data_IF_177258997708
#
_entry.id   IF_177258997708
#
_cell.length_a   1.000
_cell.length_b   1.000
_cell.length_c   1.000
_cell.angle_alpha   90.00
_cell.angle_beta   90.00
_cell.angle_gamma   90.00
#
_symmetry.space_group_name_H-M   'P 1'
#
loop_
_entity.id
_entity.type
_entity.pdbx_description
1 polymer ?
#
# COMPACT_ATOMS: atom_id res chain seq x y z
N UNK A 1 19.92 -47.18 -15.49
CA UNK A 1 18.67 -46.65 -14.66
C UNK A 1 18.58 -45.31 -14.07
N UNK A 2 19.74 -44.83 -13.59
CA UNK A 2 20.48 -43.53 -12.75
C UNK A 2 20.10 -42.39 -13.35
N UNK A 3 20.00 -42.49 -14.56
CA UNK A 3 20.50 -41.25 -15.54
C UNK A 3 19.04 -40.93 -15.96
N UNK A 4 18.07 -41.18 -15.90
CA UNK A 4 16.75 -41.44 -16.51
C UNK A 4 15.95 -40.08 -15.22
N UNK A 5 16.54 -40.84 -13.89
CA UNK A 5 15.69 -40.73 -12.89
C UNK A 5 16.06 -39.58 -12.50
N UNK A 6 17.46 -39.28 -12.74
CA UNK A 6 17.85 -37.41 -12.34
C UNK A 6 17.22 -36.84 -13.18
N UNK A 7 17.00 -36.56 -14.51
CA UNK A 7 16.61 -36.04 -15.20
C UNK A 7 14.82 -35.53 -15.23
N UNK A 8 14.11 -36.70 -14.56
CA UNK A 8 12.53 -36.61 -14.01
C UNK A 8 12.78 -35.78 -12.72
N UNK A 9 13.55 -35.68 -12.42
CA UNK A 9 13.61 -34.86 -10.80
C UNK A 9 14.37 -33.97 -10.84
N UNK A 10 15.05 -33.36 -12.10
CA UNK A 10 14.83 -31.90 -12.39
C UNK A 10 14.27 -31.42 -12.80
N UNK A 11 13.18 -31.98 -14.22
CA UNK A 11 12.15 -31.39 -14.31
C UNK A 11 11.15 -31.14 -13.67
N UNK A 12 10.98 -31.81 -12.85
CA UNK A 12 10.40 -31.74 -11.34
C UNK A 12 10.47 -30.62 -10.43
N UNK A 13 11.33 -30.70 -10.33
CA UNK A 13 12.01 -29.49 -9.84
C UNK A 13 12.07 -27.83 -10.61
N UNK A 14 11.62 -27.94 -11.51
CA UNK A 14 11.85 -26.82 -13.12
C UNK A 14 10.19 -26.54 -12.80
N UNK A 15 9.31 -27.12 -12.93
CA UNK A 15 8.12 -27.27 -12.82
C UNK A 15 7.40 -26.34 -11.33
N UNK A 16 8.28 -26.44 -10.72
CA UNK A 16 7.29 -25.72 -9.19
C UNK A 16 7.52 -24.68 -9.21
N UNK A 17 8.47 -23.83 -9.93
CA UNK A 17 8.67 -22.10 -9.70
C UNK A 17 7.86 -21.92 -10.71
N UNK A 18 6.61 -21.82 -10.89
CA UNK A 18 5.49 -21.28 -11.38
C UNK A 18 5.15 -20.13 -10.32
N UNK A 19 6.01 -19.00 -10.09
CA UNK A 19 6.06 -17.66 -9.77
C UNK A 19 4.69 -16.96 -10.35
N UNK A 20 3.47 -17.48 -9.66
CA UNK A 20 2.56 -16.84 -9.41
C UNK A 20 2.25 -15.01 -9.42
N UNK A 21 2.52 -14.63 -9.88
CA UNK A 21 2.64 -12.85 -10.47
C UNK A 21 1.31 -12.46 -10.07
N UNK A 22 1.28 -12.65 -8.90
CA UNK A 22 -0.39 -11.83 -8.33
C UNK A 22 0.00 -10.46 -8.84
N UNK A 23 -0.69 -9.71 -9.27
CA UNK A 23 -1.18 -8.65 -10.20
C UNK A 23 -0.46 -7.67 -8.57
N UNK A 24 0.34 -6.94 -8.35
CA UNK A 24 0.51 -5.78 -7.30
C UNK A 24 -0.70 -5.14 -7.34
N UNK A 25 -1.37 -5.31 -5.80
CA UNK A 25 -2.65 -4.01 -5.30
C UNK A 25 -1.93 -3.02 -5.55
N UNK A 26 -3.12 -2.37 -6.11
CA UNK A 26 -2.74 -0.38 -5.99
C UNK A 26 -3.67 -0.27 -4.72
N UNK A 27 -2.67 1.12 -4.34
CA UNK A 27 -3.13 1.38 -3.00
C UNK A 27 -3.12 2.92 -2.89
N UNK A 28 -4.27 3.70 -2.68
CA UNK A 28 -4.68 5.14 -2.21
C UNK A 28 -3.91 5.62 -1.42
N UNK A 29 -3.10 6.50 -0.98
CA UNK A 29 -2.67 7.33 0.78
C UNK A 29 -2.96 8.26 0.45
N UNK A 30 -4.06 8.65 1.43
CA UNK A 30 -4.55 9.80 2.15
C UNK A 30 -3.68 10.17 3.39
N UNK A 31 -2.92 11.12 2.95
CA UNK A 31 -2.31 11.77 4.33
C UNK A 31 -3.09 13.19 4.93
N UNK A 32 -3.66 13.57 6.21
CA UNK A 32 -4.08 14.89 6.28
C UNK A 32 -3.50 15.94 7.12
N UNK A 33 -3.23 16.90 6.99
CA UNK A 33 -2.26 17.72 7.71
C UNK A 33 -3.56 19.13 8.16
N UNK A 34 -3.33 19.78 8.99
CA UNK A 34 -3.78 20.98 10.05
C UNK A 34 -2.72 21.80 9.81
N UNK A 35 -3.78 22.72 8.80
CA UNK A 35 -3.46 24.16 8.14
C UNK A 35 -3.56 24.08 6.78
N UNK A 36 -3.08 25.14 5.72
CA UNK A 36 -3.31 25.82 4.56
C UNK A 36 -2.19 25.19 3.78
N UNK A 37 -1.17 24.46 4.52
CA UNK A 37 0.00 23.75 3.88
C UNK A 37 -0.43 22.07 4.27
N UNK A 38 0.89 21.16 3.21
CA UNK A 38 0.97 19.97 3.24
C UNK A 38 2.28 19.66 3.68
N UNK A 39 2.55 20.64 4.72
CA UNK A 39 4.18 20.54 5.43
C UNK A 39 4.10 19.79 6.74
N UNK A 40 5.23 19.38 7.10
CA UNK A 40 5.51 18.69 9.03
C UNK A 40 5.19 17.04 8.70
N UNK A 41 4.76 16.75 9.76
CA UNK A 41 3.92 15.25 9.88
C UNK A 41 2.37 15.41 9.89
N UNK A 42 1.80 14.81 9.08
CA UNK A 42 0.77 14.64 8.85
C UNK A 42 -0.36 14.12 10.24
N UNK A 43 -1.35 14.42 10.65
CA UNK A 43 -1.88 14.06 11.72
C UNK A 43 -2.57 12.39 11.60
N UNK A 44 -3.27 12.61 10.15
CA UNK A 44 -3.81 11.31 10.16
C UNK A 44 -3.12 10.95 8.98
N UNK A 45 -2.69 9.06 8.54
CA UNK A 45 -2.54 9.20 6.72
C UNK A 45 -3.55 7.93 6.70
N UNK A 46 -4.53 7.24 6.00
CA UNK A 46 -5.08 6.23 5.40
C UNK A 46 -4.52 6.04 4.12
N UNK A 47 -4.90 4.97 3.99
CA UNK A 47 -4.29 3.40 3.16
C UNK A 47 -5.30 2.26 2.48
N UNK A 48 -5.79 2.62 1.42
CA UNK A 48 -6.96 1.59 1.13
C UNK A 48 -6.67 1.32 -0.64
N UNK A 49 -7.22 -0.24 -0.36
CA UNK A 49 -7.31 -1.01 -1.90
C UNK A 49 -7.83 0.08 -3.00
N UNK A 50 -7.32 0.44 -3.90
CA UNK A 50 -7.80 1.05 -5.12
C UNK A 50 -7.62 0.33 -6.50
N UNK A 51 -8.77 1.00 -7.27
CA UNK A 51 -8.63 0.22 -8.73
C UNK A 51 -7.70 1.39 -9.32
N UNK A 52 -8.07 2.38 -9.06
CA UNK A 52 -7.50 3.59 -10.00
C UNK A 52 -7.00 4.82 -8.64
N UNK A 53 -5.95 5.58 -8.97
CA UNK A 53 -5.70 6.39 -8.00
C UNK A 53 -4.76 7.63 -8.60
N UNK A 54 -5.23 8.89 -8.57
CA UNK A 54 -4.68 9.97 -8.80
C UNK A 54 -4.55 10.89 -8.03
N UNK A 55 -2.44 10.98 -7.65
CA UNK A 55 -1.67 11.40 -7.06
C UNK A 55 -1.94 13.20 -6.72
N UNK A 56 -1.43 13.51 -5.67
CA UNK A 56 -1.62 14.98 -5.90
C UNK A 56 -1.23 15.67 -4.35
N UNK A 57 -0.60 16.09 -4.75
CA UNK A 57 0.78 16.96 -4.34
C UNK A 57 0.56 17.56 -2.86
N UNK A 58 -0.54 18.65 -3.32
CA UNK A 58 -0.79 19.15 -1.79
C UNK A 58 -2.88 20.02 -2.09
N UNK A 59 -3.79 19.54 -1.77
CA UNK A 59 -4.98 20.59 -2.03
C UNK A 59 -5.67 20.12 -0.94
N UNK A 60 -6.60 20.90 -0.92
CA UNK A 60 -8.08 20.87 0.31
C UNK A 60 -8.84 19.44 0.50
N UNK A 61 -8.75 19.20 1.56
CA UNK A 61 -9.27 17.67 1.92
C UNK A 61 -10.93 17.78 1.90
N UNK A 62 -11.55 16.67 1.81
CA UNK A 62 -13.37 16.39 1.75
C UNK A 62 -13.93 17.07 2.43
N UNK A 63 -12.77 17.87 3.89
CA UNK A 63 -14.23 18.17 5.08
C UNK A 63 -14.02 19.39 4.89
N UNK A 64 -15.37 20.21 5.26
CA UNK A 64 -15.70 21.19 6.02
C UNK A 64 -15.33 21.46 7.17
N UNK A 65 -14.52 21.29 7.81
CA UNK A 65 -13.15 21.81 8.65
C UNK A 65 -12.34 22.73 7.72
N UNK A 66 -12.71 24.19 8.46
CA UNK A 66 -11.73 25.15 7.77
C UNK A 66 -10.18 25.06 8.04
N UNK A 67 -9.37 24.19 7.18
CA UNK A 67 -7.76 23.99 6.84
C UNK A 67 -7.68 22.79 7.37
N UNK A 68 -8.23 21.88 6.65
CA UNK A 68 -7.44 20.75 6.53
C UNK A 68 -7.06 20.32 4.96
N UNK A 69 -5.85 20.15 5.02
CA UNK A 69 -4.87 19.93 3.76
C UNK A 69 -4.68 18.65 3.41
N UNK A 70 -4.36 17.93 2.19
CA UNK A 70 -4.43 16.64 2.23
C UNK A 70 -3.23 16.44 1.01
N UNK A 71 -2.45 15.14 0.88
CA UNK A 71 -1.66 15.08 -0.36
C UNK A 71 -2.18 12.82 -0.42
N UNK A 72 -2.54 13.04 -1.67
CA UNK A 72 -2.66 11.37 -1.99
C UNK A 72 -1.68 11.23 -2.72
N UNK A 73 -0.82 9.83 -2.71
CA UNK A 73 -0.05 9.09 -3.36
C UNK A 73 -0.35 7.93 -3.34
N UNK A 74 0.09 7.70 -4.56
CA UNK A 74 -0.51 5.92 -5.28
C UNK A 74 0.39 4.77 -5.48
N UNK A 75 0.62 3.78 -4.78
CA UNK A 75 1.50 2.71 -4.46
C UNK A 75 1.38 1.51 -4.49
N UNK A 76 2.14 0.49 -4.75
CA UNK A 76 1.71 -0.80 -4.35
C UNK A 76 2.92 -1.39 -3.13
N UNK A 77 3.05 -0.11 -2.48
CA UNK A 77 4.46 -0.54 -0.90
C UNK A 77 3.14 0.47 -0.13
N UNK A 78 1.80 0.37 0.07
CA UNK A 78 1.51 1.34 0.84
C UNK A 78 2.06 1.19 2.87
N UNK A 79 2.72 0.35 3.36
CA UNK A 79 3.29 0.44 4.41
C UNK A 79 4.62 1.06 4.36
N UNK A 80 5.22 1.18 3.74
CA UNK A 80 6.72 1.96 3.74
C UNK A 80 6.09 3.30 3.15
N UNK A 81 4.85 3.95 2.31
CA UNK A 81 4.42 4.89 2.39
C UNK A 81 3.86 5.93 3.12
N UNK A 82 3.43 5.12 3.79
CA UNK A 82 2.58 5.37 5.68
C UNK A 82 3.42 5.86 6.63
N UNK A 83 4.69 4.93 6.63
CA UNK A 83 6.18 4.99 7.68
C UNK A 83 6.55 6.29 7.15
N UNK A 84 7.23 6.27 5.76
CA UNK A 84 7.84 7.65 5.44
C UNK A 84 7.01 9.07 6.32
N UNK A 85 5.50 9.21 5.75
CA UNK A 85 4.61 10.17 6.23
C UNK A 85 5.07 10.61 7.08
N UNK A 86 5.05 9.47 8.08
CA UNK A 86 4.96 10.04 10.12
C UNK A 86 6.57 9.83 10.20
N UNK A 87 7.64 9.76 9.06
CA UNK A 87 8.97 10.05 9.69
C UNK A 87 9.62 9.62 11.07
N UNK A 88 9.86 10.12 11.79
CA UNK A 88 10.42 10.03 12.92
C UNK A 88 9.28 10.20 14.15
N UNK A 89 8.08 10.99 13.68
CA UNK A 89 7.10 11.02 14.88
C UNK A 89 6.26 9.46 15.34
N UNK A 90 5.78 9.32 16.84
CA UNK A 90 5.34 8.22 16.98
C UNK A 90 3.95 8.11 16.40
N UNK A 91 3.54 6.89 15.83
CA UNK A 91 2.16 6.87 15.53
C UNK A 91 1.43 5.37 15.73
N UNK A 92 0.37 5.14 15.47
CA UNK A 92 -0.11 3.75 15.59
C UNK A 92 -0.66 3.68 14.63
N UNK A 93 -0.57 2.00 14.15
CA UNK A 93 -1.09 1.45 13.08
C UNK A 93 -2.39 0.99 13.22
N UNK A 94 -3.74 1.30 12.78
CA UNK A 94 -4.51 0.42 12.85
C UNK A 94 -5.34 -0.34 11.40
N UNK A 95 -5.16 -1.68 10.82
CA UNK A 95 -5.53 -2.35 9.77
C UNK A 95 -7.03 -2.56 10.03
N UNK A 96 -7.88 -2.37 9.37
CA UNK A 96 -8.99 -2.86 8.65
C UNK A 96 -9.32 -3.30 7.19
N UNK A 97 -10.01 -4.85 6.99
CA UNK A 97 -10.03 -5.21 5.91
C UNK A 97 -11.72 -5.18 5.68
N UNK A 98 -11.84 -5.37 4.29
CA UNK A 98 -13.37 -5.54 4.20
C UNK A 98 -14.00 -6.63 4.03
N UNK A 99 -12.77 -8.04 4.19
CA UNK A 99 -13.02 -9.23 3.56
C UNK A 99 -12.92 -10.20 4.72
N UNK A 100 -13.43 -10.90 5.03
CA UNK A 100 -13.11 -12.03 5.45
C UNK A 100 -11.62 -13.06 5.32
N UNK A 101 -11.08 -12.95 4.15
CA UNK A 101 -9.61 -13.24 4.06
C UNK A 101 -9.01 -12.34 4.29
N UNK A 102 -9.23 -11.26 4.49
CA UNK A 102 -8.07 -10.20 4.84
C UNK A 102 -7.23 -9.96 4.07
N UNK A 103 -8.10 -9.81 2.70
CA UNK A 103 -7.13 -9.55 1.07
C UNK A 103 -7.04 -7.90 0.66
N UNK A 104 -8.31 -7.44 1.43
CA UNK A 104 -8.73 -6.24 0.69
C UNK A 104 -8.73 -5.10 1.75
N UNK A 105 -7.73 -4.08 2.12
CA UNK A 105 -7.91 -3.18 2.59
C UNK A 105 -8.95 -2.05 2.29
N UNK A 106 -9.58 -1.92 3.46
CA UNK A 106 -11.06 -0.88 3.36
C UNK A 106 -10.39 0.43 3.16
#
# INVERSE_FOLDING_TARGET
>A
MLRWTLLLLVAVLAAQSVQISRAATLFKISASYLGDQCDGTPYAVYASSATDCTATKCSPGSSNINADMQTIDCSTDYIQVVRDKFANSPYLIEQMNTDETCNTLY
#
